data_IF_109254630833
#
_entry.id   IF_109254630833
#
_cell.length_a   1.000
_cell.length_b   1.000
_cell.length_c   1.000
_cell.angle_alpha   90.00
_cell.angle_beta   90.00
_cell.angle_gamma   90.00
#
_symmetry.space_group_name_H-M   'P 1'
#
loop_
_entity.id
_entity.type
_entity.pdbx_description
1 polymer ?
#
# COMPACT_ATOMS: atom_id res chain seq x y z
N UNK A 1 1.25 40.46 51.38
CA UNK A 1 2.11 40.40 49.75
C UNK A 1 2.89 39.62 50.10
N UNK A 2 1.94 38.24 48.87
CA UNK A 2 2.94 37.41 48.12
C UNK A 2 1.77 35.98 47.67
N UNK A 3 1.09 35.46 48.61
CA UNK A 3 0.86 34.61 47.86
C UNK A 3 -0.27 34.29 46.78
N UNK A 4 -1.11 35.52 46.41
CA UNK A 4 -2.19 35.12 45.80
C UNK A 4 -1.85 35.13 43.98
N UNK A 5 -0.55 35.08 43.36
CA UNK A 5 0.03 35.08 42.65
C UNK A 5 0.49 34.04 41.56
N UNK A 6 1.01 32.65 42.98
CA UNK A 6 1.50 31.40 42.17
C UNK A 6 0.17 30.68 42.26
N UNK A 7 -0.79 31.05 42.19
CA UNK A 7 -1.88 29.71 42.15
C UNK A 7 -2.58 29.78 40.41
N UNK A 8 -2.35 31.18 39.93
CA UNK A 8 -2.60 31.44 38.36
C UNK A 8 -1.53 31.05 37.32
N UNK A 9 -0.52 30.51 37.57
CA UNK A 9 0.52 30.34 36.58
C UNK A 9 0.50 28.36 36.34
N UNK A 10 -0.78 27.94 36.86
CA UNK A 10 -1.62 26.23 36.60
C UNK A 10 -1.73 26.24 35.74
N UNK A 11 -2.40 27.09 34.89
CA UNK A 11 -3.11 26.74 34.02
C UNK A 11 -3.53 26.13 32.25
N UNK A 12 -1.99 25.91 32.04
CA UNK A 12 -1.46 26.32 30.39
C UNK A 12 -0.62 24.81 30.09
N UNK A 13 -0.29 23.80 31.05
CA UNK A 13 0.55 23.05 30.20
C UNK A 13 -0.07 21.74 29.98
N UNK A 14 -1.22 21.23 30.31
CA UNK A 14 -1.56 19.96 30.24
C UNK A 14 -2.44 19.50 28.73
N UNK A 15 -2.29 20.09 28.03
CA UNK A 15 -3.37 20.25 26.56
C UNK A 15 -2.41 19.97 25.25
N UNK A 16 -1.44 19.29 25.33
CA UNK A 16 -0.37 19.23 24.55
C UNK A 16 -0.47 17.39 24.71
N UNK A 17 -0.78 16.72 24.73
CA UNK A 17 -1.00 14.98 24.37
C UNK A 17 -2.38 14.55 23.81
N UNK A 18 -3.09 15.06 23.17
CA UNK A 18 -3.65 14.33 22.03
C UNK A 18 -3.16 12.86 21.85
N UNK A 19 -3.10 11.90 21.55
CA UNK A 19 -2.45 10.91 20.72
C UNK A 19 -3.26 11.15 19.22
N UNK A 20 -2.01 11.40 18.33
CA UNK A 20 -1.70 11.65 16.37
C UNK A 20 -2.66 10.15 16.87
N UNK A 21 -4.28 10.18 16.60
CA UNK A 21 -4.81 8.80 15.89
C UNK A 21 -3.95 9.13 14.24
N UNK A 22 -3.10 7.79 14.36
CA UNK A 22 -2.36 7.56 13.15
C UNK A 22 -3.85 6.73 12.48
N UNK A 23 -3.54 7.33 10.91
CA UNK A 23 -4.77 6.41 10.34
C UNK A 23 -4.79 5.13 10.16
N UNK A 24 -5.44 4.21 10.52
CA UNK A 24 -5.49 2.96 10.82
C UNK A 24 -5.45 2.53 9.16
N UNK A 25 -4.12 2.12 9.16
CA UNK A 25 -3.68 1.48 8.25
C UNK A 25 -2.13 1.55 7.74
N UNK A 26 -1.15 1.42 7.10
CA UNK A 26 0.31 1.72 6.88
C UNK A 26 0.37 2.86 5.65
N UNK A 27 1.06 3.87 6.45
CA UNK A 27 1.44 4.92 5.59
C UNK A 27 2.32 4.76 4.29
N UNK A 28 1.94 4.60 2.86
CA UNK A 28 2.43 4.73 1.90
C UNK A 28 2.92 6.15 1.29
N UNK A 29 4.25 6.26 0.85
CA UNK A 29 4.38 7.98 0.46
C UNK A 29 3.65 7.70 -1.24
N UNK A 30 3.17 9.29 -1.53
CA UNK A 30 2.53 9.46 -2.37
C UNK A 30 3.44 8.94 -3.86
N UNK A 31 4.12 9.02 -3.64
CA UNK A 31 4.94 8.29 -5.39
C UNK A 31 4.76 6.36 -5.25
N UNK A 32 4.70 5.96 -4.25
CA UNK A 32 4.31 4.94 -4.33
C UNK A 32 3.07 4.31 -4.77
N UNK A 33 1.90 5.24 -4.29
CA UNK A 33 0.55 5.60 -4.58
C UNK A 33 0.27 5.80 -5.50
N UNK A 34 0.73 6.58 -6.18
CA UNK A 34 0.92 7.29 -7.80
C UNK A 34 1.25 5.78 -8.89
N UNK A 35 2.35 5.69 -8.23
CA UNK A 35 3.16 4.55 -9.31
C UNK A 35 2.13 3.23 -9.06
N UNK A 36 1.54 3.01 -8.13
CA UNK A 36 0.47 1.66 -8.38
C UNK A 36 -0.61 2.43 -8.73
N UNK A 37 -0.69 3.05 -9.12
CA UNK A 37 -2.37 3.37 -9.30
C UNK A 37 -2.09 3.33 -11.08
N UNK A 38 -0.62 3.89 -11.51
CA UNK A 38 -0.09 4.31 -13.05
C UNK A 38 -0.20 2.57 -13.40
N UNK A 39 0.15 1.76 -12.37
CA UNK A 39 0.90 0.32 -13.54
C UNK A 39 -0.83 -0.31 -13.53
N UNK A 40 -1.65 -0.01 -12.39
CA UNK A 40 -3.08 -0.97 -12.30
C UNK A 40 -3.91 -0.32 -13.56
N UNK A 41 -3.66 0.61 -13.69
CA UNK A 41 -4.53 1.41 -15.06
C UNK A 41 -3.81 1.30 -16.81
N UNK A 42 -2.17 0.58 -16.45
CA UNK A 42 -1.83 -0.22 -17.91
C UNK A 42 -2.42 -1.45 -17.34
N UNK A 43 -3.11 -2.37 -16.84
CA UNK A 43 -3.52 -3.55 -16.96
C UNK A 43 -5.23 -3.17 -17.07
N UNK A 44 -6.12 -2.10 -16.66
CA UNK A 44 -7.35 -2.23 -16.37
C UNK A 44 -7.83 -0.84 -17.41
N UNK A 45 -7.23 -0.02 -17.93
CA UNK A 45 -7.35 0.52 -18.62
C UNK A 45 -7.44 2.21 -18.50
N UNK A 46 -7.37 3.20 -18.93
CA UNK A 46 -6.97 4.70 -18.56
C UNK A 46 -7.82 5.60 -18.74
N UNK A 47 -9.14 5.29 -18.06
CA UNK A 47 -10.26 5.99 -17.98
C UNK A 47 -10.18 6.62 -16.47
N UNK A 48 -10.95 7.45 -16.38
CA UNK A 48 -11.02 8.23 -14.81
C UNK A 48 -11.81 7.24 -14.03
N UNK A 49 -12.65 6.45 -14.64
CA UNK A 49 -13.83 5.49 -13.48
C UNK A 49 -11.96 4.49 -12.61
N UNK A 50 -11.42 4.03 -13.75
CA UNK A 50 -10.32 3.10 -13.42
C UNK A 50 -8.80 3.68 -12.53
N UNK A 51 -9.22 5.54 -12.71
CA UNK A 51 -8.04 6.41 -11.88
C UNK A 51 -8.53 5.94 -9.83
N UNK A 52 -10.01 6.04 -9.76
CA UNK A 52 -11.19 5.34 -8.63
C UNK A 52 -10.82 4.17 -7.86
N UNK A 53 -10.98 3.36 -9.29
CA UNK A 53 -10.45 1.62 -8.58
C UNK A 53 -9.41 1.42 -8.14
N UNK A 54 -8.40 1.75 -9.42
CA UNK A 54 -6.51 1.86 -8.91
C UNK A 54 -6.58 2.20 -7.19
N UNK A 55 -6.97 3.89 -7.45
CA UNK A 55 -7.05 4.20 -5.78
C UNK A 55 -7.18 3.44 -4.96
N UNK A 56 -8.48 2.64 -4.88
CA UNK A 56 -9.43 2.51 -3.97
C UNK A 56 -8.84 1.31 -3.75
N UNK A 57 -8.17 0.37 -4.68
CA UNK A 57 -7.36 -0.82 -4.59
C UNK A 57 -5.87 -0.55 -3.73
N UNK A 58 -4.78 0.55 -3.90
CA UNK A 58 -3.87 0.96 -3.37
C UNK A 58 -4.03 1.19 -1.82
N UNK A 59 -4.90 1.85 -1.19
CA UNK A 59 -5.80 2.12 -0.05
C UNK A 59 -6.09 0.75 0.27
N UNK A 60 -6.43 -0.23 0.13
CA UNK A 60 -7.22 -1.39 0.45
C UNK A 60 -6.04 -2.12 0.90
N UNK A 61 -4.94 -2.16 0.03
CA UNK A 61 -3.60 -2.78 0.51
C UNK A 61 -3.25 -2.38 1.59
N UNK A 62 -2.96 -0.49 1.39
CA UNK A 62 -2.20 -0.01 2.87
C UNK A 62 -2.87 -0.49 4.32
N UNK A 63 -4.08 -0.79 3.75
CA UNK A 63 -5.31 -1.26 5.07
C UNK A 63 -4.21 -2.38 5.84
N UNK A 64 -3.33 -3.35 5.10
CA UNK A 64 -3.13 -4.50 5.70
C UNK A 64 -2.06 -4.96 5.21
N UNK A 65 -1.11 -3.79 4.72
CA UNK A 65 0.30 -4.45 4.18
C UNK A 65 1.23 -3.37 4.52
N UNK A 66 2.44 -3.74 5.45
CA UNK A 66 3.14 -2.27 5.51
C UNK A 66 4.45 -1.99 4.10
N UNK A 67 4.68 -1.02 4.31
CA UNK A 67 4.97 -0.48 2.62
C UNK A 67 6.64 -1.50 2.33
N UNK A 68 7.42 -1.32 3.30
CA UNK A 68 8.27 -2.15 2.97
C UNK A 68 7.65 -3.32 2.50
N UNK A 69 6.78 -4.55 2.70
CA UNK A 69 6.59 -5.72 3.07
C UNK A 69 5.86 -5.44 1.37
N UNK A 70 4.86 -4.29 0.83
CA UNK A 70 4.49 -4.46 -0.39
C UNK A 70 5.58 -4.04 -1.18
N UNK A 71 6.55 -3.44 -1.14
CA UNK A 71 7.65 -3.04 -2.36
C UNK A 71 7.90 -4.61 -2.81
N UNK A 72 8.62 -5.41 -1.19
CA UNK A 72 9.13 -6.63 -1.60
C UNK A 72 8.41 -7.58 -1.92
N UNK A 73 7.24 -7.60 -1.91
CA UNK A 73 6.30 -8.61 -2.19
C UNK A 73 5.70 -8.22 -3.68
N UNK A 74 5.44 -7.46 -4.08
CA UNK A 74 5.28 -6.07 -5.49
C UNK A 74 6.04 -6.70 -6.54
N UNK A 75 7.23 -6.53 -5.85
CA UNK A 75 8.56 -6.90 -6.50
C UNK A 75 8.66 -8.20 -7.26
N UNK A 76 8.70 -9.47 -5.58
CA UNK A 76 8.57 -10.85 -6.66
C UNK A 76 7.23 -11.06 -7.57
N UNK A 77 6.12 -10.61 -6.69
CA UNK A 77 5.15 -10.61 -7.97
C UNK A 77 5.31 -10.20 -9.37
N UNK A 78 5.59 -9.53 -9.25
CA UNK A 78 5.79 -8.53 -10.99
C UNK A 78 6.83 -9.46 -12.03
N UNK A 79 7.81 -9.86 -11.13
CA UNK A 79 9.14 -10.83 -11.96
C UNK A 79 8.49 -12.42 -11.97
N UNK A 80 7.64 -12.58 -11.36
CA UNK A 80 7.65 -14.24 -10.73
C UNK A 80 7.83 -14.92 -12.64
N UNK A 81 6.99 -14.31 -13.43
CA UNK A 81 7.73 -14.92 -15.22
C UNK A 81 9.14 -14.69 -15.64
N UNK A 82 9.67 -13.40 -14.92
CA UNK A 82 10.73 -13.81 -15.52
C UNK A 82 11.75 -15.12 -16.17
N UNK A 83 12.30 -14.82 -17.48
CA UNK A 83 12.79 -15.87 -17.78
C UNK A 83 14.39 -15.64 -17.88
N UNK A 84 15.32 -16.21 -17.91
CA UNK A 84 16.64 -16.26 -17.55
C UNK A 84 17.45 -16.75 -16.13
N UNK A 85 18.74 -16.62 -16.54
CA UNK A 85 19.21 -16.80 -15.34
C UNK A 85 19.17 -15.81 -14.38
N UNK A 86 18.75 -14.32 -14.74
CA UNK A 86 18.24 -13.24 -13.44
C UNK A 86 17.19 -13.38 -13.08
N UNK A 87 16.30 -14.36 -13.90
CA UNK A 87 15.07 -14.59 -13.25
C UNK A 87 14.30 -15.05 -12.14
N UNK A 88 15.95 -16.59 -12.11
CA UNK A 88 16.04 -17.44 -11.35
C UNK A 88 15.57 -16.85 -10.02
N UNK A 89 16.16 -15.76 -9.11
CA UNK A 89 15.66 -15.39 -7.83
C UNK A 89 14.48 -15.33 -7.45
N UNK A 90 13.54 -14.72 -8.68
CA UNK A 90 11.98 -14.46 -8.28
C UNK A 90 10.75 -16.05 -8.04
N UNK A 91 11.75 -17.05 -8.78
CA UNK A 91 10.76 -18.43 -8.62
C UNK A 91 11.34 -19.08 -8.04
N UNK A 92 12.51 -18.73 -6.39
CA UNK A 92 12.82 -19.93 -5.16
C UNK A 92 11.44 -19.86 -4.38
N UNK A 93 11.49 -20.64 -3.27
CA UNK A 93 10.08 -20.87 -2.94
C UNK A 93 9.79 -19.57 -2.11
N UNK A 94 10.66 -18.97 -1.69
CA UNK A 94 10.68 -17.97 -0.49
C UNK A 94 9.92 -16.46 -2.08
N UNK A 95 10.23 -16.32 -3.22
CA UNK A 95 9.62 -15.65 -3.70
C UNK A 95 8.45 -15.96 -4.44
N UNK A 96 8.20 -17.04 -4.51
CA UNK A 96 6.68 -18.25 -4.50
C UNK A 96 5.70 -17.49 -3.70
N UNK A 97 5.69 -17.81 -2.05
CA UNK A 97 5.54 -17.84 -1.20
C UNK A 97 4.85 -16.50 -0.98
N UNK A 98 6.22 -15.29 -1.13
CA UNK A 98 5.40 -13.64 -1.11
C UNK A 98 4.72 -13.21 -2.30
N UNK A 99 4.87 -13.83 -3.64
CA UNK A 99 4.24 -13.48 -4.73
C UNK A 99 2.81 -14.00 -4.46
N UNK A 100 2.23 -15.42 -3.96
CA UNK A 100 1.14 -16.10 -3.31
C UNK A 100 -0.03 -14.68 -2.81
N UNK A 101 1.00 -14.96 -1.38
CA UNK A 101 0.32 -13.53 -0.27
C UNK A 101 0.26 -12.57 -1.11
N UNK A 102 1.04 -11.40 -1.98
CA UNK A 102 0.88 -10.63 -2.92
C UNK A 102 -0.57 -10.60 -3.33
N UNK A 103 -0.49 -11.77 -4.20
CA UNK A 103 -2.08 -11.74 -5.37
C UNK A 103 -3.35 -11.70 -4.56
N UNK A 104 -3.17 -12.67 -3.65
CA UNK A 104 -4.39 -13.06 -2.65
C UNK A 104 -4.78 -11.68 -2.37
N UNK A 105 -4.06 -10.60 -1.93
CA UNK A 105 -4.37 -9.36 -0.99
C UNK A 105 -4.86 -8.39 -1.92
N UNK A 106 -4.43 -8.62 -3.57
CA UNK A 106 -4.54 -8.34 -4.61
C UNK A 106 -5.69 -8.50 -5.26
N UNK A 107 -6.09 -9.40 -5.22
CA UNK A 107 -7.68 -10.24 -5.78
C UNK A 107 -8.15 -9.93 -5.07
N UNK A 108 -8.42 -9.79 -3.64
CA UNK A 108 -9.36 -9.23 -2.86
C UNK A 108 -9.72 -8.14 -2.44
N UNK A 109 -7.90 -6.77 -2.73
CA UNK A 109 -8.60 -5.40 -3.11
C UNK A 109 -9.35 -5.48 -4.23
N UNK A 110 -9.01 -5.91 -5.60
CA UNK A 110 -9.36 -5.75 -6.77
C UNK A 110 -11.32 -5.78 -6.71
N UNK A 111 -11.70 -6.87 -6.29
CA UNK A 111 -13.13 -7.53 -6.13
C UNK A 111 -14.13 -6.59 -5.27
N UNK A 112 -12.82 -5.90 -4.08
CA UNK A 112 -13.73 -4.88 -3.58
C UNK A 112 -13.92 -3.41 -4.28
N UNK A 113 -13.15 -3.39 -5.10
CA UNK A 113 -12.87 -2.11 -5.54
C UNK A 113 -13.49 -1.94 -6.74
N UNK A 114 -14.42 -3.35 -7.36
CA UNK A 114 -15.38 -3.25 -8.67
C UNK A 114 -14.22 -3.34 -10.24
N UNK A 115 -13.00 -4.22 -10.03
CA UNK A 115 -11.73 -4.37 -10.76
C UNK A 115 -12.25 -6.05 -10.72
N UNK A 116 -12.04 -6.37 -12.18
CA UNK A 116 -11.73 -7.55 -12.69
C UNK A 116 -10.64 -8.40 -11.94
N UNK A 117 -10.83 -9.94 -12.53
CA UNK A 117 -9.73 -10.40 -11.40
C UNK A 117 -8.22 -9.94 -12.33
N UNK A 118 -7.21 -10.07 -11.50
CA UNK A 118 -5.82 -9.73 -12.36
C UNK A 118 -5.66 -10.70 -13.17
N UNK A 119 -5.59 -9.98 -14.44
CA UNK A 119 -5.02 -10.90 -15.63
C UNK A 119 -3.30 -10.73 -15.17
N UNK A 120 -3.03 -11.60 -15.24
CA UNK A 120 -1.35 -12.38 -14.52
C UNK A 120 -0.98 -11.06 -15.78
N UNK A 121 -0.09 -10.04 -15.81
CA UNK A 121 0.51 -9.38 -16.63
C UNK A 121 1.27 -10.16 -17.68
N UNK A 122 0.32 -10.90 -19.08
CA UNK A 122 1.31 -11.40 -20.12
C UNK A 122 1.93 -10.57 -20.84
N UNK A 123 2.79 -9.95 -19.84
CA UNK A 123 4.12 -8.98 -20.94
C UNK A 123 4.13 -10.20 -22.36
N UNK A 124 4.38 -9.92 -23.21
CA UNK A 124 5.06 -10.41 -24.88
C UNK A 124 4.76 -11.42 -25.01
N UNK A 125 4.24 -11.98 -26.43
CA UNK A 125 4.60 -12.17 -27.17
C UNK A 125 4.76 -11.04 -28.46
#
# INVERSE_FOLDING_TARGET
>A
MTTRCRALLAFTTLMLAAPLAWAAGYNYPTEGRVEYVLSCMDDNGHDFANVYKCSCVIDKMAASLPYDEFVDQSTFSKYATLGGEGGAEFRVDHAKAQTKKFRALQTSAYQACGLGPQKTSTVAK
#
